data_IF_930258813359
#
_entry.id   IF_930258813359
#
_cell.length_a   1.000
_cell.length_b   1.000
_cell.length_c   1.000
_cell.angle_alpha   90.00
_cell.angle_beta   90.00
_cell.angle_gamma   90.00
#
_symmetry.space_group_name_H-M   'P 1'
#
loop_
_entity.id
_entity.type
_entity.pdbx_description
1 polymer ?
#
# COMPACT_ATOMS: atom_id res chain seq x y z
N UNK A 1 -21.10 11.73 -2.93
CA UNK A 1 -19.73 10.38 -2.73
C UNK A 1 -19.39 10.29 -4.15
N UNK A 2 -18.14 9.96 -4.43
CA UNK A 2 -17.91 9.43 -5.70
C UNK A 2 -18.25 8.25 -6.00
N UNK A 3 -19.15 8.44 -7.13
CA UNK A 3 -19.56 6.56 -7.52
C UNK A 3 -18.56 6.31 -8.44
N UNK A 4 -18.42 5.32 -7.47
CA UNK A 4 -17.00 4.24 -7.94
C UNK A 4 -17.35 3.28 -9.97
N UNK A 5 -19.36 3.52 -9.84
CA UNK A 5 -19.45 2.00 -10.38
C UNK A 5 -18.95 2.22 -12.13
N UNK A 6 -18.36 0.99 -12.58
CA UNK A 6 -17.76 0.57 -13.55
C UNK A 6 -16.43 1.17 -13.90
N UNK A 7 -15.42 1.79 -12.71
CA UNK A 7 -14.29 2.39 -12.55
C UNK A 7 -13.41 1.22 -12.47
N UNK A 8 -12.38 0.94 -13.39
CA UNK A 8 -11.64 -0.40 -13.08
C UNK A 8 -10.43 0.73 -12.38
N UNK A 9 -10.29 -0.25 -11.14
CA UNK A 9 -9.45 -0.58 -10.21
C UNK A 9 -8.36 -1.44 -10.13
N UNK A 10 -6.90 -1.90 -9.89
CA UNK A 10 -5.98 -2.50 -9.91
C UNK A 10 -5.43 -2.17 -8.66
N UNK A 11 -5.36 -3.48 -7.82
CA UNK A 11 -4.67 -3.07 -6.34
C UNK A 11 -3.80 -4.76 -6.50
N UNK A 12 -3.00 -3.62 -6.15
CA UNK A 12 -1.18 -4.84 -6.10
C UNK A 12 -0.66 -5.18 -4.56
N UNK A 13 -1.28 -6.38 -4.30
CA UNK A 13 -0.79 -6.99 -2.68
C UNK A 13 -2.01 -6.98 -1.97
N UNK A 14 -2.98 -7.17 -2.65
CA UNK A 14 -4.47 -7.20 -2.30
C UNK A 14 -5.49 -9.02 -1.69
N UNK A 15 -4.57 -9.53 -1.75
CA UNK A 15 -5.09 -10.99 -1.31
C UNK A 15 -5.55 -11.15 0.06
N UNK A 16 -4.68 -10.36 0.81
CA UNK A 16 -5.29 -10.01 1.97
C UNK A 16 -4.80 -8.87 3.00
N UNK A 17 -5.25 -8.80 4.16
CA UNK A 17 -4.78 -7.96 5.18
C UNK A 17 -5.41 -6.63 4.31
N UNK A 18 -4.56 -5.40 4.88
CA UNK A 18 -5.11 -3.76 4.31
C UNK A 18 -5.48 -3.96 2.74
N UNK A 19 -5.04 -4.66 1.64
CA UNK A 19 -5.08 -4.69 0.56
C UNK A 19 -6.41 -5.35 0.09
N UNK A 20 -6.70 -6.63 0.90
CA UNK A 20 -8.12 -6.80 0.72
C UNK A 20 -9.05 -6.29 1.01
N UNK A 21 -9.03 -5.48 2.11
CA UNK A 21 -10.55 -4.86 2.63
C UNK A 21 -10.37 -3.44 1.43
N UNK A 22 -9.26 -3.28 1.15
CA UNK A 22 -9.69 -2.20 0.15
C UNK A 22 -10.00 -2.85 -1.41
N UNK A 23 -10.31 -4.23 -1.37
CA UNK A 23 -10.70 -4.74 -2.44
C UNK A 23 -11.92 -4.84 -2.70
N UNK A 24 -12.09 -5.07 -1.23
CA UNK A 24 -13.94 -5.60 -0.51
C UNK A 24 -14.50 -4.01 -0.60
N UNK A 25 -13.72 -2.74 -0.35
CA UNK A 25 -15.07 -1.67 -0.40
C UNK A 25 -14.61 -0.87 -1.91
N UNK A 26 -13.64 -1.39 -2.89
CA UNK A 26 -13.89 -0.98 -3.63
C UNK A 26 -15.29 -1.58 -4.32
N UNK A 27 -14.99 -3.04 -4.58
CA UNK A 27 -16.11 -4.05 -4.67
C UNK A 27 -17.84 -3.48 -4.60
N UNK A 28 -17.86 -3.26 -3.30
CA UNK A 28 -18.94 -2.81 -2.78
C UNK A 28 -19.32 -1.22 -3.60
N UNK A 29 -18.57 -0.65 -3.96
CA UNK A 29 -19.03 0.52 -4.59
C UNK A 29 -18.83 0.38 -6.05
N UNK A 30 -18.66 -0.93 -6.56
CA UNK A 30 -19.32 -1.13 -7.78
C UNK A 30 -18.40 -0.75 -8.85
N UNK A 31 -16.68 -0.36 -8.21
CA UNK A 31 -15.76 -0.48 -9.31
C UNK A 31 -15.31 -2.03 -9.78
N UNK A 32 -14.56 -2.26 -10.94
CA UNK A 32 -13.94 -3.38 -11.62
C UNK A 32 -12.80 -3.30 -11.14
N UNK A 33 -12.79 -4.11 -10.11
CA UNK A 33 -11.49 -4.44 -8.93
C UNK A 33 -11.02 -6.07 -10.38
N UNK A 34 -9.81 -5.90 -10.09
CA UNK A 34 -8.54 -6.42 -10.57
C UNK A 34 -7.66 -6.57 -9.28
N UNK A 35 -7.26 -7.83 -8.49
CA UNK A 35 -6.38 -8.32 -7.90
C UNK A 35 -5.31 -8.61 -8.11
N UNK A 36 -4.01 -8.73 -7.43
CA UNK A 36 -2.57 -8.88 -7.90
C UNK A 36 -2.19 -9.66 -6.61
N UNK A 37 -1.93 -10.89 -6.85
CA UNK A 37 -1.01 -11.09 -5.86
C UNK A 37 -0.18 -12.32 -5.85
N UNK A 38 0.60 -13.18 -5.05
CA UNK A 38 1.54 -14.20 -5.52
C UNK A 38 0.82 -15.52 -5.38
N UNK A 39 -0.13 -15.46 -4.02
CA UNK A 39 -0.40 -16.86 -3.56
C UNK A 39 -1.79 -17.08 -4.58
N UNK A 40 -1.95 -17.96 -4.94
CA UNK A 40 -3.60 -18.57 -5.97
C UNK A 40 -4.21 -18.64 -5.17
N UNK A 41 -4.20 -19.35 -3.81
CA UNK A 41 -5.34 -20.13 -2.93
C UNK A 41 -6.16 -18.60 -2.64
N UNK A 42 -5.13 -17.88 -1.80
CA UNK A 42 -5.54 -16.71 -1.28
C UNK A 42 -6.39 -15.52 -2.85
N UNK A 43 -5.96 -15.53 -3.48
CA UNK A 43 -6.54 -15.20 -5.02
C UNK A 43 -8.26 -15.72 -5.26
N UNK A 44 -8.26 -16.99 -5.56
CA UNK A 44 -9.27 -17.85 -5.52
C UNK A 44 -10.44 -17.43 -4.34
N UNK A 45 -10.15 -17.97 -3.01
CA UNK A 45 -10.47 -17.38 -1.94
C UNK A 45 -11.07 -16.22 -2.03
N UNK A 46 -10.54 -15.10 -2.42
CA UNK A 46 -11.04 -13.61 -2.25
C UNK A 46 -11.82 -13.51 -3.91
N UNK A 47 -11.87 -14.08 -4.76
CA UNK A 47 -12.87 -13.91 -6.33
C UNK A 47 -14.16 -14.89 -5.76
N UNK A 48 -13.98 -16.42 -4.85
CA UNK A 48 -15.23 -16.70 -4.05
C UNK A 48 -15.87 -15.62 -3.45
N UNK A 49 -15.49 -15.00 -2.52
CA UNK A 49 -16.27 -13.85 -1.77
C UNK A 49 -16.30 -12.50 -2.73
N UNK A 50 -16.52 -12.40 -3.39
CA UNK A 50 -15.82 -11.17 -4.14
C UNK A 50 -16.47 -11.56 -5.55
N UNK A 51 -17.55 -11.80 -5.88
CA UNK A 51 -18.19 -12.06 -7.69
C UNK A 51 -17.72 -11.02 -8.23
N UNK A 52 -17.18 -11.44 -9.57
CA UNK A 52 -17.17 -10.40 -10.72
C UNK A 52 -15.56 -9.81 -10.50
N UNK A 53 -15.08 -10.28 -9.11
CA UNK A 53 -13.06 -9.62 -8.98
C UNK A 53 -12.62 -10.50 -9.75
N UNK A 54 -11.68 -9.54 -10.64
CA UNK A 54 -10.28 -10.51 -11.72
C UNK A 54 -9.72 -10.36 -10.68
N UNK A 55 -8.55 -11.60 -10.55
CA UNK A 55 -7.25 -11.73 -10.45
C UNK A 55 -6.43 -12.30 -10.74
N UNK A 56 -4.94 -12.51 -10.65
CA UNK A 56 -3.94 -12.50 -11.26
C UNK A 56 -2.79 -12.98 -10.43
N UNK A 57 -2.24 -14.01 -10.56
CA UNK A 57 -1.23 -14.84 -9.68
C UNK A 57 0.34 -14.36 -10.28
N UNK A 58 0.85 -13.21 -9.82
CA UNK A 58 1.89 -12.58 -10.36
C UNK A 58 2.79 -11.80 -9.11
N UNK A 59 4.40 -12.47 -9.17
CA UNK A 59 5.22 -11.43 -8.17
C UNK A 59 5.30 -10.13 -9.01
N UNK A 60 5.00 -9.59 -8.18
CA UNK A 60 5.17 -7.81 -8.12
C UNK A 60 6.10 -7.57 -8.59
N UNK A 61 7.18 -7.94 -7.55
CA UNK A 61 8.99 -8.02 -7.55
C UNK A 61 9.20 -7.81 -9.20
N UNK A 62 8.95 -8.62 -10.07
CA UNK A 62 9.76 -9.17 -11.56
C UNK A 62 9.72 -7.83 -12.04
N UNK A 63 10.98 -7.65 -13.00
CA UNK A 63 10.91 -6.49 -14.16
C UNK A 63 9.72 -6.99 -15.21
N UNK A 64 8.93 -7.99 -15.08
CA UNK A 64 7.96 -7.84 -16.49
C UNK A 64 6.79 -7.79 -15.19
N UNK A 65 6.66 -8.09 -14.33
CA UNK A 65 5.24 -7.81 -13.83
C UNK A 65 4.13 -6.92 -14.26
N UNK A 66 4.95 -5.48 -14.09
CA UNK A 66 3.98 -4.28 -14.35
C UNK A 66 3.09 -4.07 -15.82
N UNK A 67 4.31 -4.65 -16.85
CA UNK A 67 3.89 -4.57 -18.05
C UNK A 67 2.65 -5.45 -18.28
N UNK A 68 2.75 -6.93 -18.22
CA UNK A 68 1.73 -7.96 -17.48
C UNK A 68 0.39 -7.64 -17.12
N UNK A 69 0.53 -7.11 -15.49
CA UNK A 69 -0.15 -6.49 -15.13
C UNK A 69 -1.50 -5.25 -15.37
N UNK A 70 -0.61 -4.39 -16.71
CA UNK A 70 -1.44 -3.68 -17.23
C UNK A 70 -2.27 -3.53 -18.17
N UNK A 71 -1.26 -4.68 -18.75
CA UNK A 71 -2.19 -5.38 -20.02
C UNK A 71 -3.23 -5.88 -19.91
N UNK A 72 -3.46 -6.40 -18.80
CA UNK A 72 -4.84 -7.13 -18.41
C UNK A 72 -5.65 -5.95 -18.24
N UNK A 73 -5.64 -4.92 -17.87
CA UNK A 73 -6.51 -3.94 -17.18
C UNK A 73 -5.46 -2.74 -16.82
N UNK A 74 -6.11 -1.47 -18.09
CA UNK A 74 -5.49 -0.19 -17.96
C UNK A 74 -6.69 0.37 -16.60
N UNK A 75 -5.79 0.49 -14.98
CA UNK A 75 -6.69 1.02 -14.14
C UNK A 75 -6.92 2.58 -14.58
N UNK A 76 -7.63 3.04 -13.99
CA UNK A 76 -8.30 4.48 -13.59
C UNK A 76 -7.64 4.46 -12.32
N UNK A 77 -7.83 3.50 -11.12
CA UNK A 77 -6.87 3.93 -9.97
C UNK A 77 -6.16 2.50 -9.59
N UNK A 78 -4.75 3.05 -9.29
CA UNK A 78 -3.89 1.69 -9.20
C UNK A 78 -3.24 1.83 -7.72
N UNK A 79 -3.47 0.88 -6.77
CA UNK A 79 -3.06 0.66 -5.58
C UNK A 79 -2.27 -0.08 -5.69
N UNK A 80 -1.09 0.18 -5.04
CA UNK A 80 0.25 -0.65 -4.94
C UNK A 80 0.31 -0.90 -3.04
N UNK A 81 -0.18 -1.77 -2.63
CA UNK A 81 -0.15 -2.70 -1.26
C UNK A 81 1.10 -3.07 -1.00
N UNK A 82 1.44 -3.92 -2.00
CA UNK A 82 1.98 -4.93 -1.79
C UNK A 82 3.34 -4.83 -1.03
N UNK A 83 4.26 -5.84 -0.34
CA UNK A 83 4.67 -5.69 0.48
C UNK A 83 5.30 -6.95 1.13
N UNK A 84 6.89 -6.87 1.66
CA UNK A 84 6.99 -7.86 2.85
C UNK A 84 6.14 -8.06 4.08
N UNK A 85 6.00 -9.02 4.64
CA UNK A 85 6.47 -9.50 5.87
C UNK A 85 7.58 -8.35 6.52
N UNK A 86 7.51 -7.84 7.24
CA UNK A 86 8.58 -7.41 8.44
C UNK A 86 9.47 -8.37 9.19
N UNK A 87 10.34 -8.32 9.06
CA UNK A 87 11.75 -8.90 10.14
C UNK A 87 11.65 -7.85 11.13
N UNK A 88 11.09 -8.40 12.05
CA UNK A 88 10.97 -7.27 13.24
C UNK A 88 12.21 -8.46 14.02
N UNK A 89 13.53 -8.00 13.91
CA UNK A 89 14.53 -8.23 14.75
C UNK A 89 15.51 -6.56 15.33
N UNK A 90 16.44 -6.77 16.17
CA UNK A 90 16.79 -5.43 16.66
C UNK A 90 17.75 -5.58 15.59
N UNK A 91 18.37 -3.82 15.75
CA UNK A 91 19.27 -3.59 14.46
C UNK A 91 20.74 -4.36 14.79
N UNK A 92 21.30 -4.39 16.27
CA UNK A 92 22.57 -5.20 16.18
C UNK A 92 22.66 -6.34 15.77
N UNK A 93 21.20 -7.63 15.64
CA UNK A 93 21.33 -8.18 15.57
C UNK A 93 20.77 -9.17 14.33
N UNK A 94 20.62 -7.98 13.06
CA UNK A 94 20.41 -8.17 12.02
C UNK A 94 21.43 -8.41 10.79
N UNK A 95 21.73 -9.68 9.56
CA UNK A 95 22.30 -9.39 9.17
C UNK A 95 21.82 -8.59 7.76
N UNK A 96 22.63 -8.52 6.87
CA UNK A 96 22.28 -8.01 5.36
C UNK A 96 20.93 -8.57 4.80
N UNK A 97 21.41 -9.34 4.65
CA UNK A 97 20.26 -10.27 3.86
C UNK A 97 18.68 -10.46 4.44
N UNK A 98 18.40 -10.12 6.09
CA UNK A 98 17.38 -10.30 6.54
C UNK A 98 16.75 -8.56 6.43
N UNK A 99 17.92 -7.85 6.76
CA UNK A 99 17.78 -6.39 6.77
C UNK A 99 17.41 -6.02 5.22
N UNK A 100 17.63 -6.16 4.44
CA UNK A 100 17.25 -6.11 2.89
C UNK A 100 15.52 -6.52 2.46
N UNK A 101 15.28 -7.16 3.09
CA UNK A 101 13.74 -8.06 2.66
C UNK A 101 12.70 -6.91 1.93
N UNK A 102 12.71 -6.02 2.66
CA UNK A 102 11.72 -4.68 2.63
C UNK A 102 12.40 -4.02 1.46
N UNK A 103 13.31 -3.58 1.17
CA UNK A 103 14.15 -3.00 0.21
C UNK A 103 14.02 -3.61 -1.34
N UNK A 104 14.15 -4.83 -1.05
CA UNK A 104 14.10 -5.99 -2.41
C UNK A 104 12.40 -5.76 -2.91
N UNK A 105 11.20 -5.53 -1.76
CA UNK A 105 9.90 -6.07 -2.02
C UNK A 105 9.55 -4.85 -2.69
N UNK A 106 9.16 -4.20 -1.13
CA UNK A 106 8.39 -3.05 -1.54
C UNK A 106 8.80 -1.42 -1.85
N UNK A 107 10.34 -1.35 -1.98
CA UNK A 107 10.57 -0.47 -2.85
C UNK A 107 10.29 -1.23 -4.73
N UNK A 108 10.67 -2.24 -4.60
CA UNK A 108 10.59 -2.66 -5.92
C UNK A 108 9.82 -2.45 -6.63
N UNK A 109 8.61 -2.93 -5.99
CA UNK A 109 6.96 -2.97 -6.30
C UNK A 109 7.00 -1.47 -6.90
N UNK A 110 6.64 -0.70 -6.18
CA UNK A 110 6.58 1.08 -6.68
C UNK A 110 7.81 1.34 -7.55
N UNK A 111 9.22 0.79 -7.77
CA UNK A 111 9.61 1.47 -8.72
C UNK A 111 8.99 0.92 -9.86
N UNK A 112 9.19 -0.36 -9.94
CA UNK A 112 8.16 -0.81 -11.17
C UNK A 112 7.46 -0.48 -12.08
N UNK A 113 6.31 -0.46 -11.10
CA UNK A 113 4.92 -0.16 -11.19
C UNK A 113 4.95 1.40 -11.42
N UNK A 114 6.05 2.47 -10.86
CA UNK A 114 5.44 3.82 -10.59
C UNK A 114 6.48 4.28 -12.26
N UNK A 115 7.55 3.37 -12.42
CA UNK A 115 8.36 3.87 -13.53
C UNK A 115 7.34 3.34 -14.66
N UNK A 116 6.42 1.75 -14.83
CA UNK A 116 5.82 1.38 -16.22
C UNK A 116 4.90 2.57 -16.60
N UNK A 117 4.17 3.26 -15.47
CA UNK A 117 2.89 4.68 -15.71
C UNK A 117 3.31 5.14 -16.03
N UNK A 118 4.78 5.65 -16.06
CA UNK A 118 5.58 6.93 -16.63
C UNK A 118 6.01 6.87 -18.28
N UNK A 119 6.57 5.24 -18.55
CA UNK A 119 7.03 5.26 -19.65
C UNK A 119 5.65 4.91 -20.74
N UNK A 120 4.95 4.55 -20.32
CA UNK A 120 3.73 4.30 -21.27
C UNK A 120 2.16 4.71 -19.87
N UNK A 121 1.86 5.94 -20.59
CA UNK A 121 1.20 6.43 -19.25
C UNK A 121 -0.20 6.18 -19.10
N UNK A 122 -0.89 5.74 -18.14
CA UNK A 122 -2.00 5.90 -18.18
C UNK A 122 -2.90 7.47 -18.69
N UNK A 123 -4.49 6.56 -19.16
CA UNK A 123 -5.54 8.02 -19.10
C UNK A 123 -5.23 9.36 -18.73
N UNK A 124 -5.57 10.38 -19.14
CA UNK A 124 -5.40 11.41 -18.10
C UNK A 124 -6.59 11.52 -16.94
N UNK A 125 -6.12 11.91 -16.02
CA UNK A 125 -6.81 11.84 -14.35
C UNK A 125 -6.82 10.36 -13.83
N UNK A 126 -5.99 9.76 -14.46
CA UNK A 126 -5.36 8.53 -13.41
C UNK A 126 -4.99 8.71 -11.84
N UNK A 127 -5.48 7.50 -11.14
CA UNK A 127 -4.86 8.00 -9.75
C UNK A 127 -3.72 7.04 -9.29
N UNK A 128 -2.54 7.00 -9.25
CA UNK A 128 -1.77 5.54 -8.67
C UNK A 128 -1.68 6.11 -6.86
N UNK A 129 -1.92 5.27 -6.13
CA UNK A 129 -1.85 4.99 -4.50
C UNK A 129 -0.87 4.31 -4.20
N UNK A 130 0.16 4.59 -3.62
CA UNK A 130 1.09 3.91 -2.65
C UNK A 130 0.75 3.87 -1.35
N UNK A 131 0.96 2.22 -0.76
CA UNK A 131 0.75 2.20 0.34
C UNK A 131 2.34 2.50 1.23
N UNK A 132 2.28 3.32 1.76
CA UNK A 132 3.48 4.10 2.84
C UNK A 132 3.29 3.49 4.21
N UNK A 133 3.34 3.89 5.59
CA UNK A 133 3.56 3.46 6.48
C UNK A 133 3.90 4.77 7.24
N UNK A 134 2.97 5.06 8.88
CA UNK A 134 4.26 6.17 9.82
C UNK A 134 5.55 5.69 10.65
N UNK A 135 5.77 4.48 10.42
CA UNK A 135 7.32 4.14 10.26
C UNK A 135 8.19 4.81 9.27
N UNK A 136 7.40 5.06 8.14
CA UNK A 136 8.37 6.10 7.30
C UNK A 136 8.68 7.15 7.99
N UNK A 137 8.08 7.98 8.91
CA UNK A 137 8.30 9.25 9.75
C UNK A 137 9.31 9.41 10.72
N UNK A 138 9.16 8.71 11.18
CA UNK A 138 10.00 7.97 12.73
C UNK A 138 11.12 7.38 12.55
N UNK A 139 11.04 6.09 11.80
CA UNK A 139 11.74 4.92 11.71
C UNK A 139 11.21 3.58 12.46
N UNK A 140 12.21 2.80 12.78
CA UNK A 140 11.58 1.72 13.75
C UNK A 140 13.22 0.62 13.99
N UNK A 141 13.53 0.74 15.06
CA UNK A 141 14.87 -0.04 15.35
C UNK A 141 14.90 -1.45 15.04
N UNK A 142 13.58 -2.45 14.96
CA UNK A 142 13.43 -3.69 14.76
C UNK A 142 12.33 -4.26 13.24
N UNK A 143 12.61 -2.96 12.61
CA UNK A 143 12.01 -3.77 11.41
C UNK A 143 12.90 -3.55 10.57
N UNK A 144 14.34 -3.57 10.43
CA UNK A 144 15.27 -4.07 9.50
C UNK A 144 15.12 -2.70 8.45
N UNK A 145 14.86 -2.97 7.48
CA UNK A 145 15.19 -1.61 6.02
C UNK A 145 13.32 -1.15 5.70
N UNK A 146 12.56 -1.79 6.84
CA UNK A 146 11.02 -1.31 6.30
C UNK A 146 10.06 0.02 6.12
N UNK A 147 11.09 0.57 7.59
CA UNK A 147 11.24 2.05 7.53
C UNK A 147 11.89 2.25 6.44
N UNK A 148 12.75 2.57 6.16
CA UNK A 148 13.38 3.18 5.03
C UNK A 148 12.85 2.83 3.80
N UNK A 149 12.01 1.72 3.40
CA UNK A 149 12.07 1.20 1.61
C UNK A 149 10.31 2.10 2.32
N UNK A 150 9.34 2.25 3.37
CA UNK A 150 8.37 2.84 3.14
C UNK A 150 8.83 3.86 2.99
N UNK A 151 9.91 4.77 3.37
CA UNK A 151 10.25 6.33 3.52
C UNK A 151 10.24 6.64 1.81
N UNK A 152 11.32 5.40 0.89
CA UNK A 152 11.89 5.75 -0.37
C UNK A 152 10.40 5.75 -1.34
N UNK A 153 8.97 4.72 -0.97
CA UNK A 153 7.97 4.53 -1.81
C UNK A 153 7.46 6.27 -1.85
N UNK A 154 7.17 7.09 -0.42
CA UNK A 154 6.98 8.38 -0.65
C UNK A 154 7.94 9.25 -1.72
N UNK A 155 9.33 9.16 -1.54
CA UNK A 155 9.96 9.79 -2.30
C UNK A 155 9.57 9.43 -4.18
N UNK A 156 9.46 8.48 -4.15
CA UNK A 156 9.10 7.70 -5.41
C UNK A 156 7.76 8.57 -6.11
N UNK A 157 6.78 8.53 -5.03
CA UNK A 157 6.42 9.08 -5.42
C UNK A 157 5.95 10.58 -5.57
N UNK A 158 6.68 11.22 -5.10
CA UNK A 158 6.73 12.75 -5.19
C UNK A 158 7.56 12.83 -6.85
N UNK A 159 8.22 11.84 -6.69
CA UNK A 159 9.41 11.88 -8.24
C UNK A 159 8.33 11.37 -9.49
N UNK A 160 7.98 10.65 -9.17
CA UNK A 160 6.83 10.36 -10.41
C UNK A 160 5.42 11.28 -10.49
N UNK A 161 5.22 12.03 -9.62
CA UNK A 161 4.24 13.11 -9.60
C UNK A 161 4.82 14.52 -10.36
N UNK A 162 6.27 14.87 -10.14
CA UNK A 162 6.91 15.92 -10.77
C UNK A 162 7.10 15.32 -12.47
N UNK A 163 7.55 14.01 -12.75
CA UNK A 163 7.44 13.42 -13.64
C UNK A 163 6.31 13.80 -14.73
N UNK A 164 5.24 13.67 -13.97
CA UNK A 164 3.62 13.73 -14.74
C UNK A 164 3.50 14.77 -14.70
N UNK A 165 3.63 15.81 -14.31
CA UNK A 165 3.48 17.10 -14.13
C UNK A 165 4.51 17.97 -15.39
N UNK A 166 5.60 17.75 -15.65
CA UNK A 166 6.77 17.84 -16.33
C UNK A 166 6.55 17.31 -17.69
N UNK A 167 5.81 16.51 -17.74
CA UNK A 167 5.14 15.74 -19.19
C UNK A 167 3.48 15.54 -19.65
N UNK A 168 3.22 16.65 -18.90
CA UNK A 168 1.73 16.94 -18.88
C UNK A 168 0.66 15.84 -18.99
N UNK A 169 1.25 14.82 -18.10
CA UNK A 169 0.12 13.54 -18.14
C UNK A 169 -1.07 13.73 -17.74
N UNK A 170 -1.53 15.23 -16.35
CA UNK A 170 -2.29 14.93 -15.98
C UNK A 170 -2.85 13.18 -14.95
N UNK A 171 -1.84 12.85 -14.38
CA UNK A 171 -1.99 11.82 -13.96
C UNK A 171 -1.46 12.35 -11.99
N UNK A 172 -2.41 11.24 -10.98
CA UNK A 172 -2.43 11.76 -9.75
C UNK A 172 -1.81 11.08 -8.91
N UNK A 173 -0.54 11.08 -7.90
CA UNK A 173 0.21 10.65 -7.10
C UNK A 173 0.21 10.54 -6.01
N UNK A 174 -0.43 9.57 -5.25
CA UNK A 174 -0.75 10.08 -3.64
C UNK A 174 0.28 8.71 -2.68
N UNK A 175 0.95 9.28 -1.92
CA UNK A 175 1.50 8.16 -1.06
C UNK A 175 0.62 8.35 0.65
N UNK A 176 0.21 7.06 0.78
CA UNK A 176 -0.47 7.35 2.21
C UNK A 176 -0.42 6.45 3.16
N UNK A 177 0.33 6.93 4.43
CA UNK A 177 0.86 6.22 5.13
C UNK A 177 0.19 6.10 6.81
N UNK A 178 -0.37 4.89 7.32
CA UNK A 178 -0.96 4.67 8.46
C UNK A 178 -0.38 4.91 9.56
N UNK A 179 -0.71 5.97 10.46
CA UNK A 179 0.01 6.41 11.28
C UNK A 179 0.12 5.20 12.40
N UNK A 180 -0.81 4.31 12.56
CA UNK A 180 -0.88 3.15 13.62
C UNK A 180 -0.78 1.51 13.13
N UNK A 181 -0.41 1.09 13.56
CA UNK A 181 -0.13 -0.61 14.26
C UNK A 181 -1.71 -0.73 13.38
N UNK A 182 -2.58 -1.51 12.41
CA UNK A 182 -3.64 -2.07 12.23
C UNK A 182 -3.53 -3.46 12.91
N UNK A 183 -3.86 -3.62 14.25
CA UNK A 183 -3.57 -5.40 14.90
C UNK A 183 -4.83 -6.30 14.22
N UNK A 184 -5.66 -5.90 13.39
CA UNK A 184 -6.49 -6.95 12.63
C UNK A 184 -5.69 -7.43 11.47
N UNK A 185 -4.81 -6.80 10.79
CA UNK A 185 -3.83 -7.43 9.71
C UNK A 185 -2.55 -8.85 10.39
N UNK A 186 -1.91 -9.69 9.39
CA UNK A 186 -1.20 -10.23 9.79
C UNK A 186 0.34 -9.47 10.26
N UNK A 187 0.48 -8.60 9.60
CA UNK A 187 1.56 -7.64 9.55
C UNK A 187 1.41 -7.00 10.75
N UNK A 188 0.40 -6.22 11.26
CA UNK A 188 0.28 -5.55 12.51
C UNK A 188 0.63 -6.21 13.67
N UNK A 189 -0.04 -7.53 13.79
CA UNK A 189 -0.45 -8.63 15.00
C UNK A 189 1.19 -9.09 14.91
N UNK A 190 1.80 -9.49 14.23
CA UNK A 190 3.23 -9.70 13.82
C UNK A 190 4.22 -8.32 14.68
N UNK A 191 3.84 -7.28 14.48
CA UNK A 191 4.47 -6.11 14.80
C UNK A 191 4.30 -5.91 16.52
N UNK A 192 2.90 -5.80 16.37
CA UNK A 192 3.17 -5.98 18.15
C UNK A 192 3.33 -6.54 19.31
N UNK A 193 3.67 -8.13 18.64
CA UNK A 193 3.87 -8.91 19.65
C UNK A 193 5.63 -8.85 19.51
N UNK A 194 6.03 -8.59 18.21
CA UNK A 194 7.31 -8.38 18.40
C UNK A 194 7.91 -7.03 19.19
N UNK A 195 6.81 -5.91 18.95
CA UNK A 195 7.63 -4.88 19.74
C UNK A 195 7.41 -4.78 21.20
N UNK A 196 6.50 -5.40 21.26
CA UNK A 196 5.97 -6.09 23.07
C UNK A 196 7.11 -6.59 23.63
N UNK A 197 7.68 -7.37 23.10
CA UNK A 197 8.53 -8.52 23.52
C UNK A 197 10.25 -7.13 23.47
N UNK A 198 10.25 -6.56 22.50
CA UNK A 198 11.27 -5.53 22.65
C UNK A 198 11.22 -4.87 23.37
N UNK A 199 10.26 -4.22 24.03
CA UNK A 199 10.10 -3.15 24.64
C UNK A 199 9.94 -3.75 26.27
N UNK A 200 10.01 -5.12 26.20
CA UNK A 200 9.50 -5.92 27.38
C UNK A 200 8.50 -5.63 27.83
N UNK A 201 7.57 -5.49 27.45
CA UNK A 201 5.87 -5.11 28.09
C UNK A 201 4.75 -6.46 27.36
N UNK A 202 3.62 -6.50 27.75
CA UNK A 202 2.77 -6.93 27.31
C UNK A 202 2.38 -6.47 25.95
N UNK A 203 1.46 -7.40 24.87
CA UNK A 203 0.90 -6.65 24.00
C UNK A 203 -0.08 -5.69 24.08
N UNK A 204 -0.95 -6.04 25.42
CA UNK A 204 -1.71 -5.01 25.71
C UNK A 204 -1.04 -3.86 26.34
N UNK A 205 -0.27 -3.71 26.68
CA UNK A 205 0.38 -2.56 27.63
C UNK A 205 0.36 -1.77 26.13
N UNK A 206 1.80 -2.47 25.53
CA UNK A 206 1.60 -1.78 23.76
C UNK A 206 1.05 -1.22 23.59
N UNK A 207 -0.10 -2.07 23.31
CA UNK A 207 -1.73 -1.25 22.22
C UNK A 207 -2.39 -0.36 23.26
N UNK A 208 -2.40 0.11 24.70
CA UNK A 208 -2.70 0.82 25.16
C UNK A 208 -1.72 2.06 24.79
N UNK A 209 -0.70 1.69 25.09
CA UNK A 209 0.05 2.79 24.92
C UNK A 209 0.50 3.61 23.63
N UNK A 210 0.27 2.86 22.37
CA UNK A 210 -0.20 3.29 20.89
C UNK A 210 -1.05 4.29 21.07
N UNK A 211 -2.19 4.61 21.52
CA UNK A 211 -3.43 5.25 21.80
C UNK A 211 -4.06 5.04 20.75
N UNK A 212 -5.50 5.67 20.31
CA UNK A 212 -6.68 5.08 19.29
C UNK A 212 -6.07 3.76 18.59
N UNK A 213 -6.70 3.22 18.09
CA UNK A 213 -6.88 1.88 17.22
C UNK A 213 -6.77 2.58 15.84
N UNK A 214 -6.59 2.01 15.10
CA UNK A 214 -6.64 2.39 13.38
C UNK A 214 -6.91 0.91 12.86
N UNK A 215 -8.20 1.02 12.05
CA UNK A 215 -8.17 0.27 11.02
C UNK A 215 -7.91 -0.32 9.62
N UNK A 216 -7.80 -1.32 9.08
CA UNK A 216 -7.75 -1.38 7.82
C UNK A 216 -8.92 -0.33 6.52
N UNK A 217 -10.44 -0.46 7.63
CA UNK A 217 -11.54 0.56 7.24
C UNK A 217 -10.78 1.76 6.80
N UNK A 218 -10.56 2.28 8.05
CA UNK A 218 -10.25 3.79 8.09
C UNK A 218 -9.47 3.90 7.28
N UNK A 219 -8.20 3.35 6.77
CA UNK A 219 -7.54 3.69 5.46
C UNK A 219 -7.97 3.39 4.30
N UNK A 220 -8.88 2.51 3.88
CA UNK A 220 -9.44 3.02 3.02
C UNK A 220 -10.51 3.79 2.76
N UNK A 221 -11.36 4.02 3.63
CA UNK A 221 -12.05 5.07 3.67
C UNK A 221 -10.95 6.47 3.18
N UNK A 222 -9.90 6.46 4.11
CA UNK A 222 -9.03 7.83 3.51
C UNK A 222 -8.74 7.32 1.97
N UNK A 223 -8.17 6.36 1.78
CA UNK A 223 -7.93 6.33 -0.18
C UNK A 223 -8.70 6.93 -0.62
N UNK A 224 -10.40 6.31 -0.76
CA UNK A 224 -11.22 6.96 -0.78
C UNK A 224 -11.77 8.57 -1.35
N UNK A 225 -11.56 9.07 0.04
CA UNK A 225 -10.90 10.38 0.41
C UNK A 225 -10.38 11.21 -0.95
N UNK A 226 -8.82 10.24 -0.50
CA UNK A 226 -7.75 11.50 -1.44
C UNK A 226 -7.76 10.97 -2.80
N UNK A 227 -8.87 10.21 -3.50
CA UNK A 227 -8.72 9.57 -4.78
C UNK A 227 -10.17 10.37 -5.50
N UNK A 228 -10.53 10.96 -4.98
CA UNK A 228 -11.59 12.01 -5.23
C UNK A 228 -11.40 13.37 -6.03
N UNK A 229 -12.17 13.52 -6.77
CA UNK A 229 -12.08 14.87 -7.69
C UNK A 229 -11.21 15.93 -6.71
N UNK A 230 -10.56 16.97 -7.64
CA UNK A 230 -10.05 18.24 -6.92
C UNK A 230 -8.94 17.60 -5.58
N UNK A 231 -8.37 16.61 -5.16
CA UNK A 231 -7.55 16.33 -4.10
C UNK A 231 -6.59 16.34 -4.88
N UNK A 232 -5.31 17.20 -4.36
CA UNK A 232 -3.81 17.09 -4.76
C UNK A 232 -3.60 16.33 -4.75
N UNK A 233 -2.84 15.67 -5.45
CA UNK A 233 -1.19 14.78 -5.19
C UNK A 233 -0.33 14.98 -4.28
N UNK A 234 0.57 13.88 -3.76
CA UNK A 234 1.27 14.06 -2.27
C UNK A 234 1.36 12.99 -1.31
N UNK A 235 2.13 13.31 -0.23
CA UNK A 235 2.55 12.42 0.93
C UNK A 235 0.90 12.56 1.96
N UNK A 236 0.73 11.70 2.33
CA UNK A 236 -0.22 11.77 3.72
C UNK A 236 -0.20 11.06 4.31
N UNK A 237 -0.25 11.40 6.16
CA UNK A 237 -0.92 10.70 7.18
C UNK A 237 -2.34 10.16 7.00
N UNK A 238 -2.59 9.15 7.84
CA UNK A 238 -3.89 8.81 8.20
C UNK A 238 -4.02 8.37 9.73
N UNK A 239 -4.32 9.08 10.23
CA UNK A 239 -4.66 9.18 11.69
C UNK A 239 -6.14 9.08 12.31
N UNK A 240 -6.16 9.11 13.75
CA UNK A 240 -7.61 8.93 14.26
C UNK A 240 -8.51 10.15 14.25
N UNK A 241 -7.49 11.31 13.78
CA UNK A 241 -7.96 12.73 13.19
C UNK A 241 -8.11 13.59 12.07
N UNK A 242 -8.04 11.55 10.81
CA UNK A 242 -8.31 12.30 10.19
C UNK A 242 -6.94 11.97 8.98
N UNK A 243 -7.22 12.46 8.06
CA UNK A 243 -6.18 12.52 6.71
C UNK A 243 -5.50 14.33 6.91
N UNK A 244 -3.84 13.96 7.20
CA UNK A 244 -3.22 15.47 6.69
C UNK A 244 -2.13 15.48 5.82
N UNK A 245 -1.67 16.43 5.16
CA UNK A 245 -0.93 16.51 4.29
C UNK A 245 0.39 15.99 5.06
N UNK A 246 1.58 15.44 4.67
CA UNK A 246 2.68 15.44 4.60
C UNK A 246 3.95 16.24 3.97
N UNK A 247 4.54 17.46 4.37
CA UNK A 247 5.96 18.24 3.88
C UNK A 247 6.75 17.08 3.36
#
# INVERSE_FOLDING_TARGET
MSDFLNVPVTLIGASRGLGRVLAETFHAKGAQVFVVARGRESLDALARDLPGVRTLACDATRDDAAARVLAVQEPRVLVLCGGAMTVNIAFPDLDWDRFNVSWETDTRISFNFLKAVLDKPLKPGAVVVTMSSGAAINGSPISGSYAGAKRMQMFLNGYAQKASDRKGLDMKFVSLAPARIMAETELGAAGIRDYAVYNGVTEAAFLNAMGPAQTPKDVADAVLTLIGDGKPGGNFLVSAEGVSALS
#
